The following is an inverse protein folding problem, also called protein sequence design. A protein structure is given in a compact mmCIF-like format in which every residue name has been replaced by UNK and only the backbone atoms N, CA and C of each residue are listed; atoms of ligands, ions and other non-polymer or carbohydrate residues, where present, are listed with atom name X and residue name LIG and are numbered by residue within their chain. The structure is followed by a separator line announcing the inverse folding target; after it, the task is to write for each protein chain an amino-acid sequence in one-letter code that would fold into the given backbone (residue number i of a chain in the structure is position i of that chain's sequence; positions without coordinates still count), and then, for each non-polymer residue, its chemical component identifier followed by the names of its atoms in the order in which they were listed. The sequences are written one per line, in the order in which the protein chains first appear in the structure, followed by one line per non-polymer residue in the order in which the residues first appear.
data_IF_722266554212
#
_entry.id   IF_722266554212
#
_cell.length_a   1.000
_cell.length_b   1.000
_cell.length_c   1.000
_cell.angle_alpha   90.00
_cell.angle_beta   90.00
_cell.angle_gamma   90.00
#
_symmetry.space_group_name_H-M   'P 1'
#
loop_
_entity.id
_entity.type
_entity.pdbx_description
1 polymer ?
#
# COMPACT_ATOMS: atom_id res chain seq x y z
N UNK A 1 11.72 -5.11 6.46
CA UNK A 1 10.46 -4.23 5.79
C UNK A 1 9.48 -5.08 6.26
N UNK A 2 8.30 -4.42 6.92
CA UNK A 2 6.99 -4.94 7.57
C UNK A 2 6.08 -4.79 6.87
N UNK A 3 4.92 -5.01 6.21
CA UNK A 3 3.46 -4.48 6.23
C UNK A 3 2.72 -4.24 7.61
N UNK A 4 2.20 -3.60 8.03
CA UNK A 4 1.55 -3.32 8.98
C UNK A 4 -0.01 -3.05 9.00
N UNK A 5 -0.18 -2.49 7.63
CA UNK A 5 -1.21 -2.16 6.95
C UNK A 5 -1.09 -2.11 5.47
N UNK A 6 -2.99 -2.62 5.09
CA UNK A 6 -3.36 -2.80 3.63
C UNK A 6 -4.50 -2.11 3.67
N UNK A 7 -4.85 -0.85 2.44
CA UNK A 7 -5.79 -0.02 1.99
C UNK A 7 -6.04 -0.95 0.39
N UNK A 8 -7.72 -0.97 0.41
CA UNK A 8 -8.67 -0.80 0.06
C UNK A 8 -9.94 -1.20 -0.15
N UNK A 9 -10.56 0.76 -0.93
CA UNK A 9 -12.35 0.53 -0.45
C UNK A 9 -12.67 -0.13 -1.26
N UNK A 10 -12.55 -0.78 -2.08
CA UNK A 10 -13.18 -1.40 -3.37
C UNK A 10 -13.04 -3.20 -3.32
N UNK A 11 -12.36 -3.82 -2.62
CA UNK A 11 -12.34 -5.27 -2.56
C UNK A 11 -12.77 -5.51 -0.87
N UNK A 12 -13.76 -6.61 -0.79
CA UNK A 12 -14.22 -6.84 0.63
C UNK A 12 -12.77 -7.46 1.38
N UNK A 13 -12.64 -7.93 2.41
CA UNK A 13 -11.93 -8.42 3.68
C UNK A 13 -11.18 -10.02 2.78
N UNK A 14 -12.38 -10.77 2.31
CA UNK A 14 -12.60 -12.25 1.71
C UNK A 14 -11.87 -11.86 0.51
N UNK A 15 -11.76 -10.99 -0.59
CA UNK A 15 -11.55 -10.95 -1.58
C UNK A 15 -9.84 -10.23 -1.87
N UNK A 16 -9.85 -9.67 -0.90
CA UNK A 16 -7.81 -9.40 -0.28
C UNK A 16 -7.36 -10.60 0.22
N UNK A 17 -8.20 -11.52 0.99
CA UNK A 17 -7.61 -12.89 1.33
C UNK A 17 -7.19 -13.43 0.79
N UNK A 18 -8.10 -13.81 -0.29
CA UNK A 18 -8.27 -14.60 -2.00
C UNK A 18 -6.63 -14.13 -2.34
N UNK A 19 -6.81 -12.99 -2.59
CA UNK A 19 -5.43 -12.31 -3.84
C UNK A 19 -4.26 -12.54 -3.30
N UNK A 20 -4.44 -12.28 -1.59
CA UNK A 20 -3.39 -11.95 -1.12
C UNK A 20 -2.82 -13.82 -1.25
N UNK A 21 -3.26 -14.57 -1.46
CA UNK A 21 -3.03 -16.40 -1.56
C UNK A 21 -3.15 -16.63 -3.17
N UNK A 22 -3.71 -16.20 -3.75
CA UNK A 22 -3.39 -16.83 -5.11
C UNK A 22 -3.19 -16.05 -6.25
N UNK A 23 -2.35 -16.12 -7.02
CA UNK A 23 -2.32 -15.22 -8.34
C UNK A 23 -1.95 -16.32 -9.44
N UNK A 24 -2.45 -15.46 -10.70
CA UNK A 24 -2.73 -16.33 -11.88
C UNK A 24 -1.29 -16.71 -12.45
N UNK A 25 -0.64 -15.76 -12.18
CA UNK A 25 0.83 -15.18 -12.71
C UNK A 25 2.26 -16.23 -11.81
N UNK A 26 2.02 -15.77 -10.52
CA UNK A 26 3.16 -16.05 -9.67
C UNK A 26 2.51 -17.52 -8.82
N UNK A 27 1.19 -18.25 -9.25
CA UNK A 27 0.69 -19.18 -8.30
C UNK A 27 0.37 -19.01 -7.30
N UNK A 28 0.47 -19.76 -6.40
CA UNK A 28 -0.44 -19.92 -4.39
C UNK A 28 0.97 -19.69 -4.07
N UNK A 29 0.94 -18.33 -3.06
CA UNK A 29 1.59 -17.79 -1.95
C UNK A 29 1.70 -18.91 -0.65
N UNK A 30 2.92 -19.62 -0.40
CA UNK A 30 3.11 -20.74 0.33
C UNK A 30 2.77 -20.29 1.65
N UNK A 31 2.94 -18.86 2.08
CA UNK A 31 2.80 -18.86 3.54
C UNK A 31 1.25 -19.24 3.80
N UNK A 32 1.32 -19.37 5.08
CA UNK A 32 -0.66 -18.94 5.68
C UNK A 32 -0.93 -17.61 5.35
N UNK A 33 -2.32 -17.42 5.06
CA UNK A 33 -2.87 -16.75 4.87
C UNK A 33 -4.28 -16.44 5.46
N UNK A 34 -4.37 -15.89 6.57
CA UNK A 34 -5.58 -16.42 7.31
C UNK A 34 -6.30 -14.28 7.80
N UNK A 35 -7.53 -14.58 7.80
CA UNK A 35 -8.55 -13.83 7.93
C UNK A 35 -9.33 -13.86 9.50
N UNK A 36 -8.78 -12.48 10.20
CA UNK A 36 -9.03 -13.02 11.57
C UNK A 36 -9.78 -10.98 11.32
N UNK A 37 -11.14 -11.18 11.63
CA UNK A 37 -12.67 -9.52 11.59
C UNK A 37 -11.51 -8.97 10.65
N UNK A 38 -11.00 -8.03 10.75
CA UNK A 38 -10.00 -7.25 10.30
C UNK A 38 -8.89 -7.12 9.44
N UNK A 39 -8.18 -8.12 10.20
CA UNK A 39 -6.76 -8.11 10.00
C UNK A 39 -6.25 -9.64 9.05
N UNK A 40 -5.41 -8.95 8.41
CA UNK A 40 -4.87 -10.24 7.49
C UNK A 40 -3.72 -10.70 8.41
N UNK A 41 -3.45 -12.02 8.53
CA UNK A 41 -2.22 -12.73 8.99
C UNK A 41 -1.70 -13.65 7.85
N UNK A 42 -0.21 -13.03 7.37
CA UNK A 42 0.63 -13.31 6.83
C UNK A 42 1.47 -14.33 7.57
N UNK A 43 2.18 -15.50 7.45
CA UNK A 43 2.92 -16.14 8.62
C UNK A 43 3.12 -15.72 9.93
N UNK A 44 1.75 -15.71 10.39
CA UNK A 44 1.64 -15.06 12.07
C UNK A 44 1.72 -13.76 11.99
N UNK A 45 1.73 -13.12 10.96
CA UNK A 45 1.87 -11.36 11.44
C UNK A 45 0.85 -10.60 11.08
N UNK A 46 0.21 -9.84 12.14
CA UNK A 46 -0.98 -9.23 11.84
C UNK A 46 -0.45 -8.21 10.82
N UNK A 47 -1.75 -8.05 9.56
CA UNK A 47 -2.13 -6.27 8.80
C UNK A 47 -2.98 -5.97 8.73
N UNK A 48 -3.10 -4.64 9.29
CA UNK A 48 -4.41 -4.13 9.42
C UNK A 48 -5.11 -3.62 8.05
N UNK A 49 -6.03 -3.83 7.52
CA UNK A 49 -6.93 -4.17 6.61
C UNK A 49 -8.22 -2.50 6.77
N UNK A 50 -7.61 -1.48 6.05
CA UNK A 50 -8.37 -0.46 5.95
C UNK A 50 -9.15 -0.31 4.61
N UNK A 51 -9.81 0.23 4.60
CA UNK A 51 -11.35 0.51 3.32
C UNK A 51 -11.75 1.89 2.93
N UNK A 52 -10.60 2.75 3.25
CA UNK A 52 -10.45 4.35 3.05
C UNK A 52 -10.32 4.60 1.86
N UNK A 53 -11.28 5.00 0.79
CA UNK A 53 -11.42 5.38 -0.54
C UNK A 53 -10.83 7.27 -1.20
N UNK A 54 -10.36 7.54 0.34
CA UNK A 54 -9.43 8.83 0.20
C UNK A 54 -8.31 8.82 1.27
N UNK A 55 -6.95 8.63 0.52
CA UNK A 55 -5.29 8.97 1.01
C UNK A 55 -5.88 9.92 2.29
N UNK A 56 -6.40 11.10 1.88
CA UNK A 56 -6.19 12.14 2.81
C UNK A 56 -7.21 11.70 4.12
N UNK A 57 -7.85 10.85 4.32
CA UNK A 57 -9.32 10.47 5.41
C UNK A 57 -8.40 9.09 6.14
N UNK A 58 -6.42 8.77 5.62
CA UNK A 58 -6.19 7.51 5.98
C UNK A 58 -5.47 7.78 7.79
N UNK A 59 -5.45 6.97 8.93
CA UNK A 59 -5.40 7.65 10.14
C UNK A 59 -3.90 7.51 10.21
N UNK A 60 -2.83 8.01 9.70
CA UNK A 60 -1.63 8.46 9.66
C UNK A 60 -0.71 8.93 10.86
N UNK A 61 -1.98 9.85 11.54
CA UNK A 61 -1.48 10.79 12.47
C UNK A 61 -1.99 9.69 13.86
N UNK A 62 -2.94 8.98 13.67
CA UNK A 62 -3.60 8.60 15.33
C UNK A 62 -3.62 6.82 15.25
N UNK A 63 -2.40 6.50 14.79
CA UNK A 63 -2.59 4.60 15.21
C UNK A 63 -1.45 3.83 14.35
N UNK A 64 -1.08 4.23 13.39
CA UNK A 64 -0.19 3.45 11.94
C UNK A 64 1.03 3.92 12.56
N UNK A 65 2.04 3.47 13.50
CA UNK A 65 3.44 3.83 13.19
C UNK A 65 4.05 3.11 11.78
N UNK A 66 3.87 4.24 10.83
CA UNK A 66 4.31 3.70 9.42
C UNK A 66 5.17 4.94 8.92
N UNK A 67 6.85 4.27 8.72
CA UNK A 67 8.01 4.33 8.44
C UNK A 67 7.81 4.92 6.70
N UNK A 68 6.92 4.36 5.72
CA UNK A 68 7.34 4.07 4.38
C UNK A 68 5.48 3.84 3.99
N UNK A 69 5.02 4.87 3.15
CA UNK A 69 3.83 4.40 2.09
C UNK A 69 4.06 4.29 0.84
N UNK A 70 3.69 2.46 0.54
CA UNK A 70 3.41 2.83 -0.93
C UNK A 70 2.12 2.46 -1.53
N UNK A 71 1.78 3.70 -2.27
CA UNK A 71 0.59 4.22 -3.02
C UNK A 71 0.52 3.45 -4.68
N UNK A 72 0.11 2.27 -4.63
CA UNK A 72 -0.32 1.51 -6.12
C UNK A 72 -1.71 1.77 -6.54
N UNK A 73 -2.37 2.25 -5.94
CA UNK A 73 -3.76 2.82 -6.65
C UNK A 73 -4.07 3.08 -7.66
N UNK A 74 -3.26 3.80 -8.30
CA UNK A 74 -3.26 4.48 -9.42
C UNK A 74 -4.54 5.78 -9.46
N UNK A 75 -4.80 6.23 -8.56
CA UNK A 75 -6.19 7.22 -8.06
C UNK A 75 -5.28 8.18 -8.52
N UNK A 76 -5.11 9.02 -9.35
CA UNK A 76 -4.88 10.53 -9.92
C UNK A 76 -5.73 11.57 -9.72
N UNK A 77 -7.38 11.29 -8.94
CA UNK A 77 -8.30 12.25 -8.75
C UNK A 77 -7.64 13.20 -7.63
N UNK A 78 -7.94 14.48 -7.83
CA UNK A 78 -7.04 15.46 -6.79
C UNK A 78 -6.05 15.64 -6.37
N UNK A 79 -5.35 14.77 -7.53
CA UNK A 79 -3.89 14.89 -7.34
C UNK A 79 -2.53 15.63 -6.36
N UNK A 80 -3.00 17.06 -6.85
CA UNK A 80 -2.45 18.21 -6.16
C UNK A 80 -2.32 18.63 -4.84
N UNK A 81 -3.62 18.17 -4.42
CA UNK A 81 -4.10 17.93 -2.82
C UNK A 81 -3.71 16.70 -1.97
N UNK A 82 -3.98 15.24 -2.91
CA UNK A 82 -3.16 14.50 -2.19
C UNK A 82 -1.58 14.76 -1.87
N UNK A 83 -0.84 15.20 -3.08
CA UNK A 83 0.51 15.36 -3.04
C UNK A 83 1.03 16.22 -1.83
N UNK A 84 -0.18 17.51 -1.38
CA UNK A 84 0.40 18.44 -0.52
C UNK A 84 0.15 17.56 1.06
N UNK A 85 -0.97 16.83 1.08
CA UNK A 85 -1.20 16.38 2.07
C UNK A 85 -0.14 15.58 2.44
N UNK A 86 0.34 14.81 1.60
CA UNK A 86 1.51 13.53 1.92
C UNK A 86 2.88 14.44 2.67
N UNK A 87 3.23 15.59 2.07
CA UNK A 87 4.45 16.10 2.87
C UNK A 87 3.98 16.61 3.72
N UNK A 88 3.19 16.61 4.80
CA UNK A 88 2.71 17.01 5.83
C UNK A 88 2.56 15.27 6.61
N UNK A 89 1.96 14.28 6.56
CA UNK A 89 2.37 13.01 6.99
C UNK A 89 3.60 12.83 8.08
N UNK A 90 3.57 12.37 9.25
CA UNK A 90 4.41 11.64 9.96
C UNK A 90 5.41 10.33 9.74
N UNK A 91 4.91 10.18 8.62
CA UNK A 91 5.92 9.25 7.30
C UNK A 91 6.87 9.98 7.03
N UNK A 92 8.15 8.93 6.89
CA UNK A 92 9.63 9.41 6.17
C UNK A 92 9.67 9.38 5.15
N UNK A 93 8.92 8.69 3.85
CA UNK A 93 9.12 8.82 2.14
C UNK A 93 7.78 8.23 2.02
N UNK A 94 7.31 8.50 1.00
CA UNK A 94 5.88 7.66 -0.30
C UNK A 94 6.62 7.69 -1.20
N UNK A 95 6.33 6.16 -1.92
CA UNK A 95 6.26 5.94 -3.20
C UNK A 95 5.17 5.82 -3.95
N UNK A 96 5.10 6.30 -4.55
CA UNK A 96 3.73 6.58 -5.70
C UNK A 96 3.96 5.86 -7.35
N UNK A 97 3.19 4.79 -7.75
CA UNK A 97 2.63 5.07 -9.09
C UNK A 97 2.34 6.18 -9.98
N UNK A 98 2.17 7.10 -9.56
CA UNK A 98 1.58 8.57 -10.35
C UNK A 98 2.51 9.11 -11.10
N UNK A 99 2.07 9.38 -12.46
CA UNK A 99 3.10 9.80 -13.60
C UNK A 99 3.74 11.00 -12.91
N UNK A 100 4.87 10.88 -13.51
CA UNK A 100 5.77 12.15 -13.00
C UNK A 100 5.48 13.24 -14.55
N UNK A 101 5.28 14.51 -13.25
CA UNK A 101 5.69 15.56 -14.00
C UNK A 101 6.69 16.89 -13.24
N UNK A 102 6.85 17.90 -13.92
CA UNK A 102 8.15 18.30 -13.78
C UNK A 102 8.32 18.97 -12.67
N UNK A 103 7.65 19.13 -11.76
CA UNK A 103 7.61 19.42 -9.93
C UNK A 103 7.90 18.24 -9.05
N UNK A 104 8.06 17.06 -9.49
CA UNK A 104 8.14 15.79 -8.76
C UNK A 104 10.16 15.56 -8.08
N UNK A 105 10.37 16.12 -7.04
CA UNK A 105 11.34 15.75 -6.31
C UNK A 105 11.45 14.18 -6.20
N UNK A 106 12.78 14.07 -7.36
CA UNK A 106 13.10 12.59 -7.38
C UNK A 106 12.12 11.47 -7.86
N UNK A 107 11.96 11.34 -9.02
CA UNK A 107 11.28 10.38 -9.97
C UNK A 107 12.67 9.01 -9.39
N UNK A 108 12.69 8.01 -8.64
CA UNK A 108 14.01 7.11 -8.84
C UNK A 108 13.13 5.63 -9.99
N UNK A 109 14.05 5.42 -10.73
CA UNK A 109 14.14 4.54 -11.65
C UNK A 109 15.06 3.05 -11.21
N UNK A 110 14.71 2.25 -10.37
CA UNK A 110 15.55 1.17 -9.67
C UNK A 110 16.33 0.49 -11.22
N UNK A 111 17.69 0.51 -11.06
CA UNK A 111 18.24 -0.04 -12.07
C UNK A 111 17.68 -1.56 -12.24
N UNK A 112 17.56 -2.28 -13.69
CA UNK A 112 16.89 -3.16 -13.85
C UNK A 112 17.85 -3.80 -13.64
N UNK A 113 17.96 -5.03 -12.77
CA UNK A 113 18.57 -6.22 -12.60
C UNK A 113 18.97 -7.06 -13.69
N UNK A 114 20.17 -7.86 -14.66
CA UNK A 114 20.38 -8.45 -14.52
C UNK A 114 19.97 -9.45 -14.32
N UNK A 115 18.67 -10.36 -14.99
CA UNK A 115 18.79 -11.60 -14.57
C UNK A 115 19.41 -12.43 -15.49
N UNK A 116 21.14 -12.66 -14.67
CA UNK A 116 21.72 -13.83 -15.30
C UNK A 116 20.91 -15.30 -15.24
#
# INVERSE_FOLDING_TARGET
IEIVAIDDCYLTLKEIAYLCKYDSIYGVLQQSVELIENQLFVSGKPIEILQVGDLTNLPFADGLDIDVLVDASGDTSNLDAKLEFLKHCPFRTAFTNYPANSDRKHTFTAPKSEVH
#
